data_IF_605814301342
#
_entry.id   IF_605814301342
#
_cell.length_a   1.000
_cell.length_b   1.000
_cell.length_c   1.000
_cell.angle_alpha   90.00
_cell.angle_beta   90.00
_cell.angle_gamma   90.00
#
_symmetry.space_group_name_H-M   'P 1'
#
loop_
_entity.id
_entity.type
_entity.pdbx_description
1 polymer ?
#
# COMPACT_ATOMS: atom_id res chain seq x y z
N UNK A 1 11.37 -4.36 -30.25
CA UNK A 1 11.37 -5.50 -29.76
C UNK A 1 9.82 -5.34 -28.80
N UNK A 2 8.71 -5.56 -29.62
CA UNK A 2 7.30 -5.48 -28.91
C UNK A 2 7.29 -6.44 -27.88
N UNK A 3 6.52 -6.32 -26.65
CA UNK A 3 6.83 -7.41 -25.22
C UNK A 3 5.42 -7.57 -24.88
N UNK A 4 5.37 -8.74 -25.25
CA UNK A 4 3.97 -9.38 -24.70
C UNK A 4 3.87 -10.11 -23.75
N UNK A 5 2.94 -10.09 -22.75
CA UNK A 5 2.70 -11.00 -21.71
C UNK A 5 1.63 -11.99 -21.99
N UNK A 6 1.91 -13.25 -21.97
CA UNK A 6 0.71 -14.49 -22.61
C UNK A 6 0.92 -15.64 -21.47
N UNK A 7 -0.06 -14.99 -20.57
CA UNK A 7 -0.38 -16.50 -19.53
C UNK A 7 -0.96 -17.36 -20.49
N UNK A 8 -0.63 -18.58 -19.92
CA UNK A 8 -0.42 -20.17 -20.28
C UNK A 8 -0.47 -21.12 -18.90
N UNK A 9 -1.61 -22.05 -19.90
CA UNK A 9 -1.67 -23.22 -19.04
C UNK A 9 -0.36 -24.08 -19.08
N UNK A 10 -0.89 -25.57 -18.41
CA UNK A 10 0.35 -26.48 -18.42
C UNK A 10 0.51 -27.27 -19.48
N UNK A 11 -0.38 -27.27 -20.34
CA UNK A 11 -0.48 -27.64 -21.87
C UNK A 11 -0.07 -26.53 -22.82
N UNK A 12 0.30 -25.22 -22.61
CA UNK A 12 0.74 -24.27 -23.27
C UNK A 12 -0.63 -23.29 -24.34
N UNK A 13 -1.42 -24.13 -23.65
CA UNK A 13 -2.64 -23.36 -24.31
C UNK A 13 -2.65 -21.71 -23.49
N UNK A 14 -3.08 -20.91 -24.08
CA UNK A 14 -3.35 -19.52 -23.78
C UNK A 14 -4.53 -19.01 -22.85
N UNK A 15 -4.72 -18.93 -21.94
CA UNK A 15 -5.47 -18.70 -20.85
C UNK A 15 -6.05 -17.02 -20.71
N UNK A 16 -7.20 -17.16 -21.04
CA UNK A 16 -7.71 -15.54 -20.34
C UNK A 16 -8.18 -15.41 -18.94
N UNK A 17 -7.56 -14.35 -18.15
CA UNK A 17 -6.95 -14.23 -17.11
C UNK A 17 -8.21 -13.08 -16.73
N UNK A 18 -9.01 -13.23 -16.67
CA UNK A 18 -10.21 -11.92 -15.92
C UNK A 18 -10.56 -12.28 -14.58
N UNK A 19 -11.17 -11.68 -13.62
CA UNK A 19 -11.14 -11.18 -12.62
C UNK A 19 -12.12 -12.55 -12.19
N UNK A 20 -13.09 -13.01 -12.98
CA UNK A 20 -14.06 -14.22 -13.01
C UNK A 20 -13.53 -15.20 -12.78
N UNK A 21 -12.19 -15.90 -13.23
CA UNK A 21 -11.48 -16.47 -13.26
C UNK A 21 -11.12 -17.08 -12.23
N UNK A 22 -10.67 -16.08 -11.26
CA UNK A 22 -9.95 -16.33 -9.52
C UNK A 22 -10.82 -17.31 -9.17
N UNK A 23 -12.04 -16.99 -8.71
CA UNK A 23 -13.13 -17.78 -8.55
C UNK A 23 -13.34 -18.90 -8.93
N UNK A 24 -12.70 -19.58 -9.99
CA UNK A 24 -13.20 -21.24 -10.76
C UNK A 24 -12.13 -21.68 -10.57
N UNK A 25 -10.71 -20.90 -10.30
CA UNK A 25 -9.43 -21.91 -9.86
C UNK A 25 -9.61 -22.81 -8.47
N UNK A 26 -9.42 -23.59 -8.97
CA UNK A 26 -9.63 -24.46 -7.58
C UNK A 26 -8.06 -24.40 -6.89
N UNK A 27 -7.60 -25.33 -5.64
CA UNK A 27 -6.97 -24.60 -4.43
C UNK A 27 -5.64 -24.45 -5.08
N UNK A 28 -5.20 -25.53 -5.81
CA UNK A 28 -3.52 -26.00 -6.39
C UNK A 28 -3.71 -24.63 -7.46
N UNK A 29 -4.57 -24.57 -8.71
CA UNK A 29 -3.74 -23.60 -9.54
C UNK A 29 -4.07 -22.10 -8.79
N UNK A 30 -4.97 -21.43 -7.73
CA UNK A 30 -5.14 -20.69 -6.97
C UNK A 30 -3.74 -19.83 -6.53
N UNK A 31 -3.14 -21.04 -5.69
CA UNK A 31 -1.82 -20.80 -5.17
C UNK A 31 -0.85 -20.54 -5.96
N UNK A 32 -0.84 -21.72 -7.00
CA UNK A 32 0.13 -21.53 -8.37
C UNK A 32 0.05 -19.36 -9.01
N UNK A 33 -0.87 -19.46 -9.40
CA UNK A 33 -1.09 -18.39 -9.88
C UNK A 33 -0.34 -16.92 -8.81
N UNK A 34 -1.31 -17.22 -7.83
CA UNK A 34 -0.35 -16.24 -6.71
C UNK A 34 0.76 -16.20 -6.50
N UNK A 35 1.61 -16.90 -6.46
CA UNK A 35 3.08 -17.54 -6.72
C UNK A 35 3.40 -16.50 -7.88
N UNK A 36 3.37 -16.86 -8.85
CA UNK A 36 3.72 -16.40 -10.18
C UNK A 36 3.27 -14.64 -10.20
N UNK A 37 2.18 -14.32 -9.71
CA UNK A 37 1.68 -12.87 -9.87
C UNK A 37 2.65 -12.15 -8.65
N UNK A 38 2.93 -12.66 -7.50
CA UNK A 38 3.65 -11.71 -7.20
C UNK A 38 4.96 -11.34 -7.70
N UNK A 39 5.65 -12.56 -8.00
CA UNK A 39 6.64 -12.12 -8.98
C UNK A 39 6.76 -11.08 -10.52
N UNK A 40 5.31 -11.06 -11.04
CA UNK A 40 4.95 -10.00 -11.73
C UNK A 40 5.25 -8.86 -11.55
N UNK A 41 4.23 -8.89 -10.19
CA UNK A 41 3.80 -7.57 -9.27
C UNK A 41 5.13 -6.49 -8.75
N UNK A 42 6.21 -7.53 -8.58
CA UNK A 42 7.35 -7.27 -7.95
C UNK A 42 8.44 -6.26 -9.26
N UNK A 43 8.24 -6.86 -10.34
CA UNK A 43 8.59 -6.89 -11.53
C UNK A 43 7.93 -5.61 -12.17
N UNK A 44 6.65 -5.59 -11.50
CA UNK A 44 6.29 -4.07 -12.41
C UNK A 44 6.31 -3.27 -11.75
N UNK A 45 6.31 -3.31 -9.98
CA UNK A 45 6.98 -2.32 -9.21
C UNK A 45 8.17 -1.54 -9.59
N UNK A 46 9.25 -2.87 -9.54
CA UNK A 46 10.30 -1.62 -10.18
C UNK A 46 10.44 -1.48 -11.52
N UNK A 47 9.88 -2.07 -12.80
CA UNK A 47 9.61 -0.77 -13.96
C UNK A 47 9.24 0.41 -13.35
N UNK A 48 8.38 0.42 -12.85
CA UNK A 48 7.11 1.77 -12.14
C UNK A 48 8.30 2.78 -11.42
N UNK A 49 9.20 2.08 -10.68
CA UNK A 49 10.15 3.03 -9.96
C UNK A 49 11.21 3.57 -11.16
N UNK A 50 11.74 2.92 -11.80
CA UNK A 50 12.47 3.29 -13.08
C UNK A 50 12.15 4.60 -13.90
N UNK A 51 10.75 4.08 -14.47
CA UNK A 51 9.99 4.87 -15.01
C UNK A 51 9.77 6.67 -14.77
N UNK A 52 9.20 6.74 -13.29
CA UNK A 52 9.71 7.62 -12.38
C UNK A 52 10.98 8.65 -12.43
N UNK A 53 11.68 7.72 -12.06
CA UNK A 53 13.28 8.64 -12.28
C UNK A 53 13.55 8.99 -13.80
N UNK A 54 13.03 7.82 -14.69
CA UNK A 54 13.31 8.96 -16.12
C UNK A 54 12.70 9.88 -16.56
N UNK A 55 10.79 9.94 -15.88
CA UNK A 55 10.00 11.09 -16.03
C UNK A 55 11.12 12.14 -14.79
N UNK A 56 11.62 11.92 -13.96
CA UNK A 56 12.52 12.94 -13.22
C UNK A 56 13.84 13.39 -13.82
N UNK A 57 14.56 12.37 -14.56
CA UNK A 57 15.52 13.01 -15.16
C UNK A 57 14.89 13.78 -16.63
N UNK A 58 13.89 13.82 -17.00
CA UNK A 58 13.29 14.44 -18.07
C UNK A 58 13.03 14.25 -19.06
N UNK A 59 13.21 12.22 -19.20
CA UNK A 59 12.82 11.65 -20.40
C UNK A 59 11.82 11.85 -20.64
N UNK A 60 11.54 11.15 -21.71
CA UNK A 60 9.44 11.50 -22.62
C UNK A 60 9.34 10.47 -22.97
N UNK A 61 8.10 9.69 -22.80
CA UNK A 61 7.47 8.35 -23.04
C UNK A 61 6.52 8.61 -23.89
N UNK A 62 6.00 7.80 -24.60
CA UNK A 62 4.73 8.17 -25.56
C UNK A 62 3.39 7.76 -25.00
N UNK A 63 3.46 7.08 -24.52
CA UNK A 63 2.23 6.43 -23.85
C UNK A 63 2.09 6.71 -22.22
N UNK A 64 3.07 7.37 -21.49
CA UNK A 64 2.75 7.52 -20.07
C UNK A 64 3.34 8.67 -19.86
N UNK A 65 2.76 9.40 -18.84
CA UNK A 65 3.26 10.69 -18.28
C UNK A 65 2.55 11.03 -17.12
N UNK A 66 3.64 11.84 -15.70
CA UNK A 66 3.13 12.19 -14.81
C UNK A 66 1.81 12.71 -14.44
N UNK A 67 0.98 12.39 -14.12
CA UNK A 67 -0.80 12.80 -13.64
C UNK A 67 -0.63 14.51 -12.87
N UNK A 68 -2.08 15.12 -12.75
CA UNK A 68 -1.86 15.78 -12.02
C UNK A 68 -1.59 15.48 -10.30
N UNK A 69 -0.91 15.77 -9.44
CA UNK A 69 -0.78 15.49 -8.22
C UNK A 69 -1.83 16.01 -7.47
N UNK A 70 -2.02 14.76 -6.77
CA UNK A 70 -2.93 14.48 -6.00
C UNK A 70 -3.22 15.48 -5.03
N UNK A 71 -4.37 16.85 -4.58
CA UNK A 71 -3.93 17.86 -3.80
C UNK A 71 -4.73 17.73 -2.43
N UNK A 72 -4.62 17.56 -1.45
CA UNK A 72 -5.23 17.06 -0.17
C UNK A 72 -4.47 18.28 0.43
N UNK A 73 -5.55 18.82 1.15
CA UNK A 73 -5.91 19.73 2.51
C UNK A 73 -5.27 19.41 3.53
N UNK A 74 -3.98 19.79 4.02
CA UNK A 74 -3.95 19.40 5.28
C UNK A 74 -3.53 20.58 6.41
N UNK A 75 -4.05 20.41 7.71
CA UNK A 75 -4.02 21.18 8.87
C UNK A 75 -2.58 21.14 9.25
N UNK A 76 -1.89 22.13 8.96
CA UNK A 76 -0.60 22.23 9.72
C UNK A 76 -0.85 23.48 10.89
N UNK A 77 -0.73 23.04 12.23
CA UNK A 77 -0.76 23.79 13.55
C UNK A 77 0.30 23.45 14.46
N UNK A 78 0.71 24.76 15.04
CA UNK A 78 1.95 24.91 16.20
C UNK A 78 0.71 24.45 17.20
N UNK A 79 1.64 24.33 18.30
CA UNK A 79 1.01 24.07 19.68
C UNK A 79 0.41 24.89 20.02
N UNK A 80 0.18 26.31 20.11
CA UNK A 80 -0.90 27.39 20.61
C UNK A 80 -2.06 27.32 19.84
N UNK A 81 -1.90 27.29 18.63
CA UNK A 81 -3.30 26.58 17.57
C UNK A 81 -3.78 25.49 17.66
N UNK A 82 -3.38 24.45 17.88
CA UNK A 82 -4.01 23.45 18.59
C UNK A 82 -4.37 23.64 20.15
N UNK A 83 -3.99 24.16 20.68
CA UNK A 83 -4.42 24.17 21.93
C UNK A 83 -6.02 24.95 21.74
N UNK A 84 -6.03 26.39 20.98
CA UNK A 84 -6.88 27.31 21.13
C UNK A 84 -8.21 27.08 20.18
N UNK A 85 -7.83 25.86 19.09
CA UNK A 85 -8.52 24.74 19.09
C UNK A 85 -9.49 24.03 19.41
N UNK A 86 -8.80 23.59 20.65
CA UNK A 86 -9.22 22.16 21.45
C UNK A 86 -10.07 23.16 22.54
N UNK A 87 -9.69 24.49 22.98
CA UNK A 87 -10.53 25.34 23.62
C UNK A 87 -12.11 26.00 23.15
N UNK A 88 -12.02 26.04 21.90
CA UNK A 88 -13.17 26.79 21.01
C UNK A 88 -13.84 25.50 20.75
N UNK A 89 -13.35 24.42 20.21
CA UNK A 89 -14.35 23.25 19.44
C UNK A 89 -14.10 22.25 20.15
N UNK A 90 -13.60 21.89 21.48
CA UNK A 90 -13.83 20.16 22.09
C UNK A 90 -12.61 19.49 22.10
N UNK A 91 -12.17 18.48 22.42
CA UNK A 91 -11.01 17.62 22.00
C UNK A 91 -11.77 16.70 20.88
N UNK A 92 -12.67 16.82 20.70
CA UNK A 92 -13.11 15.93 18.93
C UNK A 92 -12.61 16.60 17.91
N UNK A 93 -12.08 17.10 17.95
CA UNK A 93 -11.48 18.23 16.60
C UNK A 93 -9.65 17.63 16.81
N UNK A 94 -9.54 16.55 17.66
CA UNK A 94 -7.97 16.27 17.73
C UNK A 94 -8.06 14.55 17.98
N UNK A 95 -7.45 13.93 17.07
CA UNK A 95 -7.07 12.71 17.36
C UNK A 95 -5.42 12.37 18.38
N UNK A 96 -5.51 11.40 19.09
CA UNK A 96 -4.13 11.00 19.53
C UNK A 96 -3.14 10.94 18.35
N UNK A 97 -1.83 10.89 18.46
CA UNK A 97 -0.92 10.72 18.06
C UNK A 97 -0.79 9.40 17.80
N UNK A 98 -0.93 8.27 16.84
CA UNK A 98 -0.21 6.99 16.84
C UNK A 98 0.61 6.31 17.75
N UNK A 99 0.14 5.22 18.81
CA UNK A 99 0.85 4.48 20.01
C UNK A 99 2.45 4.47 19.76
N UNK A 100 2.57 3.69 18.55
CA UNK A 100 4.05 3.90 17.93
C UNK A 100 5.04 5.36 17.87
N UNK A 101 4.13 6.12 17.65
CA UNK A 101 4.85 7.45 17.53
C UNK A 101 4.98 8.01 19.31
N UNK A 102 4.12 7.29 20.08
CA UNK A 102 4.37 7.78 21.34
C UNK A 102 5.15 7.32 22.12
N UNK A 103 5.30 6.42 21.71
CA UNK A 103 6.65 5.36 22.53
C UNK A 103 7.67 5.81 21.83
N UNK A 104 7.95 6.09 20.52
CA UNK A 104 9.45 6.67 19.85
C UNK A 104 9.70 8.19 20.68
N UNK A 105 8.40 9.16 20.87
CA UNK A 105 8.98 9.93 21.70
C UNK A 105 9.11 9.89 23.31
N UNK A 106 8.27 8.93 23.95
CA UNK A 106 8.16 8.85 25.36
C UNK A 106 8.59 7.64 26.08
N UNK A 107 9.23 6.80 25.25
CA UNK A 107 9.70 5.29 25.45
C UNK A 107 8.60 4.62 26.00
N UNK A 108 8.70 3.15 25.55
CA UNK A 108 7.18 1.85 25.69
C UNK A 108 6.56 2.33 27.21
N UNK A 109 7.28 2.82 28.20
CA UNK A 109 6.24 3.00 29.90
C UNK A 109 5.23 3.41 29.49
N UNK A 110 4.74 4.47 28.32
CA UNK A 110 3.72 4.76 27.84
C UNK A 110 2.66 4.04 27.74
N UNK A 111 2.71 2.74 27.72
CA UNK A 111 1.72 1.83 27.23
C UNK A 111 1.16 1.93 28.34
N UNK A 112 2.11 1.33 29.54
CA UNK A 112 1.35 1.75 31.13
C UNK A 112 0.49 2.70 31.70
N UNK A 113 0.58 4.02 31.28
CA UNK A 113 -0.29 5.11 31.36
C UNK A 113 -1.64 5.36 30.44
N UNK A 114 -1.36 4.36 29.74
CA UNK A 114 -2.71 4.79 28.57
C UNK A 114 -3.33 3.33 28.70
N UNK A 115 -5.02 3.72 28.01
CA UNK A 115 -5.55 2.22 27.71
C UNK A 115 -5.76 1.86 26.81
N UNK A 116 -4.58 1.23 26.44
CA UNK A 116 -4.09 0.41 25.28
C UNK A 116 -4.55 -0.70 25.02
N UNK A 117 -5.79 -0.68 24.45
CA UNK A 117 -6.21 -2.17 23.65
C UNK A 117 -5.47 -3.15 22.24
N UNK A 118 -5.17 -4.65 22.70
CA UNK A 118 -4.29 -5.23 21.87
C UNK A 118 -5.67 -5.36 20.99
N UNK A 119 -5.48 -5.45 19.62
CA UNK A 119 -6.84 -5.69 18.71
C UNK A 119 -6.00 -7.04 17.68
N UNK A 120 -6.22 -7.42 17.54
CA UNK A 120 -6.05 -8.84 15.99
C UNK A 120 -6.33 -8.60 15.15
N UNK A 121 -5.21 -8.22 14.20
CA UNK A 121 -5.29 -8.31 12.52
C UNK A 121 -5.35 -9.24 12.23
N UNK A 122 -6.15 -9.79 11.20
CA UNK A 122 -6.65 -10.58 10.75
C UNK A 122 -5.25 -11.78 9.64
N UNK A 123 -4.94 -12.89 10.27
CA UNK A 123 -4.04 -13.18 9.84
C UNK A 123 -3.64 -12.98 9.12
N UNK A 124 -2.23 -12.80 8.37
CA UNK A 124 -1.66 -12.61 6.76
C UNK A 124 -1.84 -14.42 6.02
N UNK A 125 -1.41 -13.97 5.12
CA UNK A 125 -1.55 -15.52 4.24
C UNK A 125 0.20 -15.90 4.60
N UNK A 126 0.60 -17.05 4.34
CA UNK A 126 1.55 -17.43 4.96
C UNK A 126 2.08 -18.74 4.38
N UNK A 127 3.02 -18.66 3.22
CA UNK A 127 3.77 -19.72 2.62
C UNK A 127 4.10 -20.31 3.57
N UNK A 128 4.44 -22.12 2.42
CA UNK A 128 5.48 -22.66 3.40
C UNK A 128 7.11 -22.60 3.31
N UNK A 129 7.97 -22.34 3.79
CA UNK A 129 9.42 -22.31 3.49
C UNK A 129 10.17 -22.90 2.48
#
# INVERSE_FOLDING_TARGET
MELQLIPVDGDGQRVDLNPSAIKDMDNITLTEFLAQAKIIADLYKKGETEVKKRLDEGQQFNRLSYGEPAKRRVLKMNNKQKRDLVISRGWDCVEPIPLGKLIEKFGKDIENELPVVITENKAPLKWDA
#
